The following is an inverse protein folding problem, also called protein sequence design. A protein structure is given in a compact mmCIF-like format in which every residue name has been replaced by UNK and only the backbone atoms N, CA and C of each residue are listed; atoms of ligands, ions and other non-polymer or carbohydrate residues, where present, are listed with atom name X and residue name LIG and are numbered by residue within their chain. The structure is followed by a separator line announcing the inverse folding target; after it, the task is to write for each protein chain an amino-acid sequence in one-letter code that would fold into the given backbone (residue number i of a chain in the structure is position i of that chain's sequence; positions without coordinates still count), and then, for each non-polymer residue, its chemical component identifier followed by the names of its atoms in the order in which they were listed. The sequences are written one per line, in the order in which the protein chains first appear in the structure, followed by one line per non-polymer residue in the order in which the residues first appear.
data_IF_506309364133
#
_entry.id   IF_506309364133
#
_cell.length_a   1.000
_cell.length_b   1.000
_cell.length_c   1.000
_cell.angle_alpha   90.00
_cell.angle_beta   90.00
_cell.angle_gamma   90.00
#
_symmetry.space_group_name_H-M   'P 1'
#
loop_
_entity.id
_entity.type
_entity.pdbx_description
1 polymer ?
#
# COMPACT_ATOMS: atom_id res chain seq x y z
N UNK A 1 3.92 -0.53 20.76
CA UNK A 1 3.64 -0.25 19.16
C UNK A 1 4.01 1.09 18.65
N UNK A 2 4.48 0.68 17.80
CA UNK A 2 4.64 1.99 16.67
C UNK A 2 3.22 2.36 15.82
N UNK A 3 3.40 3.82 14.93
CA UNK A 3 2.34 3.87 14.67
C UNK A 3 2.19 3.10 13.32
N UNK A 4 3.42 2.69 13.09
CA UNK A 4 3.50 1.65 11.71
C UNK A 4 3.10 0.34 11.72
N UNK A 5 3.83 -0.06 12.77
CA UNK A 5 3.00 -1.57 13.39
C UNK A 5 2.04 -1.50 13.68
N UNK A 6 0.65 -0.20 13.67
CA UNK A 6 -0.48 -0.49 13.86
C UNK A 6 -1.18 -0.81 12.78
N UNK A 7 -0.43 0.31 11.91
CA UNK A 7 -0.71 0.13 10.28
C UNK A 7 -0.97 -2.04 9.88
N UNK A 8 0.56 -2.19 9.93
CA UNK A 8 0.52 -3.15 8.90
C UNK A 8 -0.52 -4.81 9.90
N UNK A 9 -0.44 -4.50 11.32
CA UNK A 9 -1.53 -5.05 12.03
C UNK A 9 -2.97 -5.06 11.50
N UNK A 10 -3.62 -4.02 11.53
CA UNK A 10 -4.96 -3.58 10.47
C UNK A 10 -4.66 -4.13 9.08
N UNK A 11 -3.69 -3.94 8.32
CA UNK A 11 -3.83 -4.75 6.91
C UNK A 11 -3.84 -6.22 7.16
N UNK A 12 -2.85 -6.70 7.92
CA UNK A 12 -2.97 -8.22 8.44
C UNK A 12 -4.12 -8.83 8.44
N UNK A 13 -4.99 -8.31 9.54
CA UNK A 13 -6.07 -8.13 9.95
C UNK A 13 -7.07 -8.14 9.04
N UNK A 14 -7.13 -7.43 8.43
CA UNK A 14 -7.78 -7.30 7.06
C UNK A 14 -8.25 -8.21 6.40
N UNK A 15 -6.28 -8.62 6.02
CA UNK A 15 -6.30 -9.88 4.82
C UNK A 15 -6.19 -9.47 3.59
N UNK A 16 -6.59 -8.38 3.66
CA UNK A 16 -6.55 -7.62 1.63
C UNK A 16 -6.58 -6.36 1.68
N UNK A 17 -5.93 -5.96 0.61
CA UNK A 17 -5.86 -4.25 0.91
C UNK A 17 -6.26 -3.87 -0.43
N UNK A 18 -7.79 -3.47 -0.61
CA UNK A 18 -8.26 -2.64 -1.78
C UNK A 18 -7.16 -1.72 -2.59
N UNK A 19 -7.28 -1.74 -3.68
CA UNK A 19 -6.65 -0.98 -4.42
C UNK A 19 -6.99 -0.14 -5.62
N UNK A 20 -7.62 1.07 -5.65
CA UNK A 20 -8.55 1.37 -6.94
C UNK A 20 -7.33 3.30 -7.88
N UNK A 21 -8.03 3.70 -8.22
CA UNK A 21 -7.70 4.75 -9.34
C UNK A 21 -9.27 5.32 -9.86
N UNK A 22 -9.10 5.96 -10.32
CA UNK A 22 -10.57 6.91 -10.69
C UNK A 22 -10.42 8.50 -10.70
N UNK A 23 -10.60 8.76 -12.39
CA UNK A 23 -10.62 10.37 -12.92
C UNK A 23 -11.77 10.84 -12.05
N UNK A 24 -12.83 10.18 -11.96
CA UNK A 24 -13.65 11.34 -10.82
C UNK A 24 -13.98 11.12 -9.62
N UNK A 25 -14.17 12.51 -9.54
CA UNK A 25 -13.88 12.61 -8.02
C UNK A 25 -14.77 12.12 -6.67
N UNK A 26 -16.47 11.90 -7.76
CA UNK A 26 -17.60 11.55 -7.20
C UNK A 26 -17.32 9.91 -6.96
N UNK A 27 -16.51 9.38 -7.91
CA UNK A 27 -16.81 7.74 -8.20
C UNK A 27 -15.78 7.52 -7.46
N UNK A 28 -14.62 8.39 -6.66
CA UNK A 28 -13.43 7.92 -5.54
C UNK A 28 -14.28 8.01 -4.28
N UNK A 29 -14.78 9.00 -4.51
CA UNK A 29 -15.99 9.44 -2.90
C UNK A 29 -16.81 7.92 -2.38
N UNK A 30 -17.34 7.98 -3.40
CA UNK A 30 -18.86 6.85 -3.47
C UNK A 30 -17.86 5.05 -3.53
N UNK A 31 -16.92 5.08 -3.74
CA UNK A 31 -15.72 4.09 -4.09
C UNK A 31 -15.40 3.46 -2.15
N UNK A 32 -15.12 4.49 -2.01
CA UNK A 32 -13.99 4.41 -0.51
C UNK A 32 -15.29 4.17 0.38
N UNK A 33 -16.45 4.83 0.62
CA UNK A 33 -17.44 4.39 1.43
C UNK A 33 -18.17 3.74 1.07
N UNK A 34 -18.36 2.69 0.51
CA UNK A 34 -18.88 1.53 0.11
C UNK A 34 -17.60 0.65 0.57
N UNK A 35 -16.57 0.44 0.40
CA UNK A 35 -15.79 -0.72 0.78
C UNK A 35 -15.50 0.00 2.86
N UNK A 36 -15.75 1.05 3.28
CA UNK A 36 -16.12 1.21 4.48
C UNK A 36 -16.94 0.62 5.49
N UNK A 37 -17.99 0.60 4.44
CA UNK A 37 -19.46 0.31 4.87
C UNK A 37 -19.44 -1.11 4.84
N UNK A 38 -18.32 -2.20 4.06
CA UNK A 38 -18.12 -3.39 4.15
C UNK A 38 -17.46 -3.57 4.87
N UNK A 39 -17.00 -2.79 6.18
CA UNK A 39 -15.90 -3.43 7.10
C UNK A 39 -14.69 -3.04 6.34
N UNK A 40 -13.90 -2.47 5.29
CA UNK A 40 -12.70 -2.57 4.96
C UNK A 40 -12.05 -1.42 5.82
N UNK A 41 -11.21 -1.19 6.11
CA UNK A 41 -10.15 -0.30 7.18
C UNK A 41 -9.02 0.33 6.76
N UNK A 42 -8.56 -0.49 5.42
CA UNK A 42 -7.19 0.30 5.02
C UNK A 42 -7.39 0.05 3.34
N UNK A 43 -7.09 0.91 2.50
CA UNK A 43 -7.27 1.10 1.11
C UNK A 43 -6.07 1.98 0.73
N UNK A 44 -5.39 1.45 -0.34
CA UNK A 44 -4.80 2.27 -1.43
C UNK A 44 -5.54 3.11 -2.25
N UNK A 45 -5.76 4.17 -2.61
CA UNK A 45 -5.59 5.18 -3.62
C UNK A 45 -4.28 5.60 -4.61
N UNK A 46 -4.08 4.93 -5.73
CA UNK A 46 -2.96 4.80 -6.40
C UNK A 46 -2.51 6.58 -7.65
N UNK A 47 -1.45 6.81 -7.47
CA UNK A 47 -1.22 7.95 -7.88
C UNK A 47 -1.43 7.51 -9.74
N UNK A 48 -1.97 7.50 -10.51
CA UNK A 48 -1.94 6.31 -11.67
C UNK A 48 -2.68 8.03 -12.92
N UNK A 49 -2.92 9.08 -12.28
CA UNK A 49 -3.18 10.45 -13.65
C UNK A 49 -3.56 11.24 -13.04
N UNK A 50 -3.57 12.06 -13.85
CA UNK A 50 -3.08 13.96 -13.39
C UNK A 50 -4.61 14.56 -12.18
N UNK A 51 -5.64 13.78 -12.52
CA UNK A 51 -6.67 14.23 -11.00
C UNK A 51 -5.84 13.16 -9.97
N UNK A 52 -5.22 12.23 -9.81
CA UNK A 52 -4.83 11.27 -8.62
C UNK A 52 -4.80 12.58 -7.11
N UNK A 53 -3.52 13.34 -7.11
CA UNK A 53 -3.33 14.55 -6.16
C UNK A 53 -4.31 15.02 -5.72
N UNK A 54 -5.39 15.37 -6.44
CA UNK A 54 -6.54 16.30 -6.10
C UNK A 54 -7.21 15.48 -5.34
N UNK A 55 -8.00 13.91 -5.82
CA UNK A 55 -8.54 13.39 -5.79
C UNK A 55 -8.29 12.67 -4.29
N UNK A 56 -7.30 12.38 -4.20
CA UNK A 56 -6.50 12.31 -2.88
C UNK A 56 -6.78 13.06 -2.08
N UNK A 57 -6.38 14.04 -2.26
CA UNK A 57 -7.31 15.40 -0.89
C UNK A 57 -8.31 15.21 -0.49
N UNK A 58 -9.60 14.88 -1.66
CA UNK A 58 -11.17 14.61 -1.39
C UNK A 58 -11.35 13.42 -0.42
N UNK A 59 -10.78 12.69 -0.22
CA UNK A 59 -10.32 10.94 -0.06
C UNK A 59 -10.19 11.41 1.20
N UNK A 60 -9.14 12.37 1.19
CA UNK A 60 -8.69 12.75 2.96
C UNK A 60 -9.33 13.47 4.13
N UNK A 61 -10.32 14.42 2.49
CA UNK A 61 -11.28 15.29 3.71
C UNK A 61 -12.68 14.46 3.99
N UNK A 62 -12.88 13.67 3.05
CA UNK A 62 -14.16 12.82 3.43
C UNK A 62 -13.90 11.59 4.78
N UNK A 63 -12.60 11.16 4.34
CA UNK A 63 -11.98 10.33 5.46
C UNK A 63 -11.92 10.90 7.02
N UNK A 64 -11.64 12.01 7.21
CA UNK A 64 -11.74 12.80 8.21
C UNK A 64 -13.08 13.28 8.96
N UNK A 65 -13.92 13.67 8.20
CA UNK A 65 -15.75 14.07 8.16
C UNK A 65 -16.08 12.54 8.76
N UNK A 66 -15.82 11.64 8.19
CA UNK A 66 -17.19 10.64 8.27
C UNK A 66 -16.64 8.82 8.89
N UNK A 67 -14.81 8.73 8.70
CA UNK A 67 -14.53 7.69 8.32
C UNK A 67 -13.07 7.63 9.41
N UNK A 68 -13.18 8.15 10.52
CA UNK A 68 -11.95 8.36 11.03
C UNK A 68 -10.86 7.40 11.35
N UNK A 69 -11.45 6.07 11.60
CA UNK A 69 -10.69 5.20 11.38
C UNK A 69 -10.07 4.01 10.39
N UNK A 70 -10.66 4.52 9.36
CA UNK A 70 -10.17 4.48 7.80
C UNK A 70 -8.49 5.00 7.84
N UNK A 71 -7.61 4.06 7.18
CA UNK A 71 -5.75 4.30 6.57
C UNK A 71 -6.32 4.19 5.16
N UNK A 72 -5.82 5.42 4.81
CA UNK A 72 -5.97 5.80 3.46
C UNK A 72 -4.30 5.65 2.78
N UNK A 73 -4.23 5.03 2.30
CA UNK A 73 -2.71 4.82 1.62
C UNK A 73 -2.76 5.79 -0.07
N UNK A 74 -1.48 6.31 -0.34
CA UNK A 74 -0.98 7.13 -1.38
C UNK A 74 0.01 5.66 -1.96
N UNK A 75 -0.76 5.09 -3.36
CA UNK A 75 -0.34 4.53 -3.99
C UNK A 75 0.63 4.70 -5.00
N UNK A 76 1.48 3.71 -5.94
CA UNK A 76 2.23 4.32 -6.66
C UNK A 76 3.42 5.55 -6.39
N UNK A 77 3.44 5.82 -5.07
CA UNK A 77 4.57 6.61 -5.30
C UNK A 77 6.00 6.63 -5.60
N UNK A 78 7.24 7.44 -6.29
CA UNK A 78 8.31 6.67 -6.87
C UNK A 78 9.17 7.44 -6.69
N UNK A 79 8.91 8.71 -6.18
CA UNK A 79 9.69 9.78 -5.89
C UNK A 79 9.70 10.55 -4.47
N UNK A 80 10.85 11.51 -3.77
CA UNK A 80 10.72 12.40 -2.33
C UNK A 80 9.55 12.66 -2.54
N UNK A 81 9.81 13.57 -4.35
CA UNK A 81 8.87 14.85 -4.40
C UNK A 81 7.29 14.13 -3.58
N UNK A 82 7.03 13.56 -4.68
CA UNK A 82 5.35 13.05 -4.43
C UNK A 82 5.32 12.12 -3.09
N UNK A 83 5.98 11.85 -2.40
CA UNK A 83 6.37 11.02 -0.43
C UNK A 83 6.07 12.24 0.02
N UNK A 84 6.78 13.09 -0.19
CA UNK A 84 6.19 14.24 0.66
C UNK A 84 4.94 15.37 0.15
N UNK A 85 4.39 15.58 -0.80
CA UNK A 85 3.53 15.58 -1.55
C UNK A 85 1.86 15.03 -0.80
N UNK A 86 2.16 13.72 -0.32
CA UNK A 86 1.11 12.63 -0.23
C UNK A 86 1.11 12.75 1.12
N UNK A 87 2.22 12.79 2.18
CA UNK A 87 2.06 13.05 3.27
C UNK A 87 1.37 14.01 3.93
N UNK A 88 2.31 15.59 3.32
CA UNK A 88 1.58 16.52 3.44
C UNK A 88 -0.41 16.46 3.11
N UNK A 89 -0.55 15.85 2.12
CA UNK A 89 -1.94 15.56 1.83
C UNK A 89 -2.59 14.89 3.06
N UNK A 90 -1.76 13.91 3.99
CA UNK A 90 -2.55 13.13 4.95
C UNK A 90 -2.67 11.52 5.03
N UNK A 91 -1.69 11.52 3.87
CA UNK A 91 -1.49 10.02 3.65
C UNK A 91 -1.09 9.63 5.23
N UNK A 92 -1.74 8.04 5.33
CA UNK A 92 -1.61 7.25 6.52
C UNK A 92 -0.42 6.28 6.79
N UNK A 93 -0.23 5.95 5.20
CA UNK A 93 0.83 5.44 4.38
C UNK A 93 0.87 5.38 3.15
N UNK A 94 2.50 5.22 2.74
CA UNK A 94 2.70 5.16 1.38
C UNK A 94 3.11 4.06 0.91
N UNK A 95 2.91 3.35 -0.66
CA UNK A 95 3.29 2.38 -1.06
C UNK A 95 3.76 2.69 -2.67
N UNK A 96 4.96 1.90 -2.48
CA UNK A 96 5.78 1.88 -4.44
C UNK A 96 5.77 0.81 -4.77
N UNK A 97 5.55 0.88 -6.48
CA UNK A 97 5.71 0.03 -7.03
C UNK A 97 7.17 -0.47 -7.37
N UNK A 98 8.57 0.35 -6.89
CA UNK A 98 9.78 0.02 -6.95
C UNK A 98 10.18 0.10 -5.37
N UNK A 99 11.18 -0.33 -4.87
CA UNK A 99 12.50 0.47 -4.17
C UNK A 99 12.66 1.59 -4.34
N UNK A 100 12.47 2.79 -3.82
CA UNK A 100 13.55 3.84 -3.89
C UNK A 100 13.83 4.50 -3.07
N UNK A 101 15.01 4.76 -2.91
CA UNK A 101 15.99 5.45 -1.77
C UNK A 101 15.09 7.09 -1.07
N UNK A 102 14.90 7.80 -2.33
CA UNK A 102 14.35 9.02 -1.63
C UNK A 102 13.15 9.07 -1.21
N UNK A 103 12.18 7.85 -1.77
CA UNK A 103 11.06 7.47 -0.63
C UNK A 103 11.28 7.03 0.35
N UNK A 104 12.24 5.98 0.62
CA UNK A 104 12.16 5.87 1.78
C UNK A 104 12.88 7.05 3.05
N UNK A 105 13.84 7.46 2.54
CA UNK A 105 14.37 8.87 3.35
C UNK A 105 13.17 9.78 3.93
N UNK A 106 12.35 10.15 2.86
CA UNK A 106 11.10 10.78 3.35
C UNK A 106 9.72 10.42 3.60
N UNK A 107 9.39 9.04 3.61
CA UNK A 107 8.94 8.60 4.66
C UNK A 107 9.51 8.15 6.49
N UNK A 108 10.68 7.90 5.90
CA UNK A 108 11.19 7.32 7.67
C UNK A 108 11.50 9.11 8.33
N UNK A 109 11.82 9.93 7.44
CA UNK A 109 11.82 11.40 8.48
C UNK A 109 10.33 11.99 8.59
N UNK A 110 9.31 11.52 8.18
CA UNK A 110 8.40 11.94 8.52
C UNK A 110 7.38 10.81 9.18
N UNK A 111 8.22 9.91 10.15
CA UNK A 111 7.63 8.58 10.64
C UNK A 111 6.04 8.15 9.96
N UNK A 112 6.24 8.09 8.48
CA UNK A 112 4.86 7.03 7.73
C UNK A 112 5.70 6.07 7.07
N UNK A 113 4.71 4.88 7.29
CA UNK A 113 4.74 3.90 7.32
C UNK A 113 4.92 3.72 5.23
N UNK A 114 6.20 3.19 4.77
CA UNK A 114 6.18 2.75 3.46
C UNK A 114 6.48 1.34 3.17
N UNK A 115 5.46 0.81 1.98
CA UNK A 115 5.61 0.07 1.33
C UNK A 115 6.05 -0.26 0.34
N UNK A 116 7.64 -0.50 0.38
CA UNK A 116 8.53 -0.54 -0.83
C UNK A 116 7.52 -1.92 -2.26
N UNK A 117 7.96 -2.25 -3.33
CA UNK A 117 7.60 -3.28 -4.19
C UNK A 117 8.83 -3.59 -4.69
N UNK A 118 8.61 -4.86 -4.77
CA UNK A 118 9.70 -5.40 -4.90
C UNK A 118 9.99 -6.78 -5.73
N UNK A 119 10.70 -7.15 -6.71
CA UNK A 119 10.66 -8.49 -7.81
C UNK A 119 11.63 -9.27 -7.97
N UNK A 120 12.49 -8.87 -7.23
CA UNK A 120 14.07 -9.85 -6.82
C UNK A 120 14.31 -9.77 -5.40
N UNK A 121 15.29 -10.85 -4.81
CA UNK A 121 15.36 -11.53 -3.66
C UNK A 121 16.84 -10.21 -2.82
N UNK A 122 17.62 -9.39 -4.29
CA UNK A 122 18.05 -8.30 -3.66
C UNK A 122 17.48 -7.20 -3.38
N UNK A 123 16.18 -7.17 -4.38
CA UNK A 123 15.49 -5.51 -3.73
C UNK A 123 14.54 -5.89 -2.28
N UNK A 124 14.62 -7.02 -2.25
CA UNK A 124 14.27 -7.55 -0.74
C UNK A 124 15.02 -7.25 0.17
N UNK A 125 16.16 -7.48 -0.30
CA UNK A 125 17.27 -7.59 1.14
C UNK A 125 17.40 -6.42 1.34
N UNK A 126 17.77 -5.72 0.32
CA UNK A 126 17.67 -3.62 0.84
C UNK A 126 16.41 -3.34 0.86
N UNK A 127 15.28 -3.96 0.84
CA UNK A 127 13.84 -3.06 1.66
C UNK A 127 14.85 -3.51 3.10
N UNK A 128 15.00 -4.76 3.48
CA UNK A 128 14.94 -5.31 4.55
C UNK A 128 15.98 -4.53 5.30
N UNK A 129 17.09 -4.12 4.78
CA UNK A 129 17.98 -3.21 5.12
C UNK A 129 17.45 -2.43 5.88
N UNK A 130 16.59 -1.67 4.87
CA UNK A 130 16.11 0.09 5.15
C UNK A 130 15.26 -0.18 6.31
N UNK A 131 14.95 -1.17 6.94
CA UNK A 131 13.69 -1.55 8.11
C UNK A 131 12.52 -1.92 7.94
N UNK A 132 12.35 -1.89 6.85
CA UNK A 132 10.72 -2.48 5.90
C UNK A 132 10.59 -3.84 6.56
N UNK A 133 9.36 -4.25 7.10
CA UNK A 133 8.90 -4.99 7.49
C UNK A 133 7.41 -5.99 7.01
N UNK A 134 6.97 -5.03 6.06
CA UNK A 134 6.29 -5.27 5.17
C UNK A 134 6.24 -4.66 3.71
N UNK A 135 6.77 -6.03 2.89
CA UNK A 135 7.23 -5.77 1.20
C UNK A 135 5.88 -5.83 0.34
N UNK A 136 5.49 -5.19 -0.64
CA UNK A 136 4.87 -5.51 -1.76
C UNK A 136 5.46 -6.01 -2.68
N UNK A 137 5.34 -7.26 -3.34
CA UNK A 137 5.46 -8.45 -4.52
C UNK A 137 4.48 -8.11 -5.18
N UNK A 138 6.15 -6.85 -6.11
CA UNK A 138 4.94 -6.36 -7.79
C UNK A 138 6.18 -6.86 -9.20
N UNK A 139 5.60 -7.02 -9.99
CA UNK A 139 4.47 -8.04 -10.59
C UNK A 139 3.88 -8.81 -10.06
N UNK A 140 3.12 -9.67 -9.15
CA UNK A 140 2.45 -10.54 -8.51
C UNK A 140 2.20 -11.53 -9.38
N UNK A 141 1.53 -11.03 -10.96
CA UNK A 141 1.15 -12.01 -11.92
C UNK A 141 2.31 -12.46 -12.73
N UNK A 142 3.00 -12.00 -12.79
CA UNK A 142 4.64 -12.18 -13.01
C UNK A 142 5.25 -13.32 -12.04
N UNK A 143 5.25 -13.18 -11.10
CA UNK A 143 6.70 -13.31 -10.14
C UNK A 143 5.50 -14.80 -9.65
N UNK A 144 4.20 -14.85 -9.20
CA UNK A 144 3.03 -15.84 -8.92
C UNK A 144 3.63 -16.18 -7.57
N UNK A 145 2.77 -17.26 -6.93
CA UNK A 145 2.71 -17.66 -5.24
C UNK A 145 3.85 -18.55 -4.93
N UNK A 146 4.69 -19.26 -6.25
CA UNK A 146 5.77 -20.23 -5.81
C UNK A 146 6.65 -19.27 -5.43
N UNK A 147 6.91 -17.96 -5.76
CA UNK A 147 8.22 -16.87 -5.79
C UNK A 147 7.72 -16.59 -4.06
N UNK A 148 6.69 -16.48 -3.61
CA UNK A 148 6.98 -15.94 -2.13
C UNK A 148 6.69 -16.76 -1.56
N UNK A 149 6.20 -18.52 -1.51
CA UNK A 149 6.83 -19.32 -1.28
C UNK A 149 8.31 -19.44 -0.94
N UNK A 150 9.34 -19.62 -1.68
CA UNK A 150 10.71 -19.70 -2.11
C UNK A 150 11.73 -18.36 -1.00
N UNK A 151 11.00 -17.15 -1.46
CA UNK A 151 11.75 -16.11 -0.74
C UNK A 151 11.13 -16.08 0.90
N UNK A 152 10.18 -16.52 1.22
CA UNK A 152 9.62 -16.62 2.90
C UNK A 152 10.75 -17.30 3.85
N UNK A 153 11.66 -18.43 2.96
CA UNK A 153 12.37 -19.05 3.90
C UNK A 153 13.72 -18.34 4.01
N UNK A 154 14.08 -17.47 2.91
CA UNK A 154 15.14 -16.67 2.98
C UNK A 154 14.87 -15.49 4.09
N UNK A 155 13.63 -14.62 4.07
CA UNK A 155 12.93 -13.63 4.69
C UNK A 155 11.98 -13.97 5.75
N UNK A 156 12.54 -14.68 6.75
CA UNK A 156 11.34 -14.93 7.65
C UNK A 156 10.80 -13.97 8.25
N UNK A 157 11.37 -12.93 8.68
CA UNK A 157 10.50 -11.92 9.32
C UNK A 157 10.29 -10.78 8.88
N UNK A 158 10.13 -11.11 7.45
CA UNK A 158 9.43 -10.49 5.98
C UNK A 158 8.16 -10.77 5.75
N UNK A 159 7.19 -9.38 6.32
CA UNK A 159 5.88 -10.17 5.24
C UNK A 159 5.19 -9.44 3.89
N UNK A 160 5.15 -10.61 3.36
CA UNK A 160 5.01 -10.33 1.51
C UNK A 160 3.64 -9.75 1.55
N UNK A 161 3.26 -9.01 0.14
CA UNK A 161 2.06 -8.79 0.22
C UNK A 161 1.88 -8.51 -1.45
N UNK A 162 1.14 -9.43 -2.10
CA UNK A 162 1.48 -9.63 -3.61
C UNK A 162 0.30 -8.56 -4.26
N UNK A 163 0.86 -8.14 -5.31
CA UNK A 163 -0.39 -6.92 -5.64
C UNK A 163 0.18 -7.26 -7.19
N UNK A 164 -1.16 -7.60 -7.94
CA UNK A 164 -1.44 -8.29 -9.57
C UNK A 164 -1.47 -9.59 -9.73
N UNK A 165 -2.50 -9.95 -9.96
CA UNK A 165 -2.97 -11.50 -10.17
C UNK A 165 -3.81 -11.92 -8.76
N UNK A 166 -3.80 -11.63 -8.04
CA UNK A 166 -4.91 -11.68 -7.20
C UNK A 166 -6.14 -11.50 -7.30
N UNK A 167 -7.17 -12.50 -7.34
CA UNK A 167 -8.39 -12.38 -8.39
C UNK A 167 -9.72 -12.64 -6.52
N UNK A 168 -10.85 -12.32 -6.74
CA UNK A 168 -11.44 -12.46 -5.80
C UNK A 168 -12.33 -13.90 -6.12
N UNK A 169 -11.85 -14.83 -6.30
CA UNK A 169 -12.16 -16.12 -6.64
C UNK A 169 -11.89 -17.24 -5.86
N UNK A 170 -12.18 -18.20 -4.99
CA UNK A 170 -11.62 -18.96 -4.03
C UNK A 170 -10.21 -19.72 -4.95
N UNK A 171 -10.41 -19.79 -5.70
CA UNK A 171 -9.04 -21.08 -6.19
C UNK A 171 -7.87 -20.34 -6.72
N UNK A 172 -7.97 -18.60 -6.92
CA UNK A 172 -6.97 -17.77 -7.07
C UNK A 172 -6.57 -17.93 -5.55
N UNK A 173 -7.85 -17.34 -4.13
CA UNK A 173 -7.01 -16.58 -3.69
C UNK A 173 -6.63 -18.27 -2.29
N UNK A 174 -6.55 -19.23 -2.69
CA UNK A 174 -6.03 -20.86 -2.31
C UNK A 174 -4.82 -21.11 -2.65
N UNK A 175 -4.84 -20.11 -3.98
CA UNK A 175 -2.93 -20.13 -4.76
C UNK A 175 -2.14 -19.61 -4.20
N UNK A 176 -2.71 -18.27 -3.65
CA UNK A 176 -1.38 -17.06 -2.94
C UNK A 176 -1.58 -17.26 -1.22
#
# INVERSE_FOLDING_TARGET
MTTEELIIEQIKKQKLLPLFYHADETVCVETVKALYAAGIRAVEFTNRGAAAFNNFKKLVEERNRSMKDLLLAAGTVRSSRQANEFIDAGADFLISPVFDAGVCDAAYSNKTLWIPGCATPTEIHVAEEAGCKLIKIFPGNQLGPSFIKSIKEIFPNIDFMPTGGVEPTSENLHAW
#
